data_IF_631674539208
#
_entry.id   IF_631674539208
#
_cell.length_a   1.000
_cell.length_b   1.000
_cell.length_c   1.000
_cell.angle_alpha   90.00
_cell.angle_beta   90.00
_cell.angle_gamma   90.00
#
_symmetry.space_group_name_H-M   'P 1'
#
loop_
_entity.id
_entity.type
_entity.pdbx_description
1 polymer ?
#
# COMPACT_ATOMS: atom_id res chain seq x y z
N UNK A 1 2.78 -29.44 -0.20
CA UNK A 1 2.40 -28.00 -0.08
C UNK A 1 1.52 -27.89 -0.49
N UNK A 2 0.14 -27.45 0.54
CA UNK A 2 -1.06 -27.70 0.31
C UNK A 2 -1.19 -26.31 -0.74
N UNK A 3 -2.65 -26.90 -1.64
CA UNK A 3 -2.93 -25.48 -2.55
C UNK A 3 -3.37 -24.74 -1.89
N UNK A 4 -3.84 -24.82 -0.92
CA UNK A 4 -4.49 -23.51 0.02
C UNK A 4 -3.37 -23.17 0.33
N UNK A 5 -2.34 -23.38 0.97
CA UNK A 5 -0.82 -22.63 1.33
C UNK A 5 -0.06 -21.84 -0.18
N UNK A 6 -0.41 -22.45 -1.21
CA UNK A 6 0.34 -21.83 -2.47
C UNK A 6 -0.83 -20.35 -2.97
N UNK A 7 -2.15 -20.57 -2.53
CA UNK A 7 -2.78 -19.62 -3.07
C UNK A 7 -2.68 -18.51 -2.25
N UNK A 8 -2.57 -18.65 -0.73
CA UNK A 8 -2.19 -17.46 0.29
C UNK A 8 -0.99 -16.77 0.26
N UNK A 9 0.45 -17.56 -0.32
CA UNK A 9 1.58 -17.30 -0.74
C UNK A 9 1.55 -16.10 -1.92
N UNK A 10 0.76 -16.72 -3.10
CA UNK A 10 0.84 -16.23 -4.30
C UNK A 10 -0.17 -14.38 -3.51
N UNK A 11 -1.00 -14.85 -2.96
CA UNK A 11 -2.08 -13.74 -2.55
C UNK A 11 -1.40 -12.30 -1.70
N UNK A 12 -0.36 -13.04 -0.90
CA UNK A 12 0.54 -12.19 -0.08
C UNK A 12 1.23 -12.04 -0.91
N UNK A 13 2.23 -12.24 -1.71
CA UNK A 13 3.36 -11.60 -3.05
C UNK A 13 2.18 -10.67 -3.52
N UNK A 14 1.39 -11.20 -4.33
CA UNK A 14 0.64 -9.72 -5.02
C UNK A 14 0.95 -8.77 -4.49
N UNK A 15 0.51 -8.63 -3.37
CA UNK A 15 0.24 -7.44 -2.45
C UNK A 15 1.78 -6.81 -1.85
N UNK A 16 2.50 -7.62 -1.37
CA UNK A 16 3.80 -7.09 -0.87
C UNK A 16 4.54 -6.75 -2.21
N UNK A 17 4.38 -7.17 -3.63
CA UNK A 17 5.02 -6.92 -4.86
C UNK A 17 4.56 -5.15 -4.81
N UNK A 18 3.12 -5.06 -4.92
CA UNK A 18 2.46 -3.56 -4.85
C UNK A 18 2.83 -2.88 -4.20
N UNK A 19 3.30 -3.36 -2.66
CA UNK A 19 3.66 -2.26 -1.26
C UNK A 19 5.42 -2.12 -1.72
N UNK A 20 6.16 -2.82 -2.38
CA UNK A 20 7.70 -2.46 -2.30
C UNK A 20 7.43 -1.78 -3.40
N UNK A 21 6.96 -1.88 -4.78
CA UNK A 21 6.61 -1.26 -5.98
C UNK A 21 6.04 0.36 -5.55
N UNK A 22 5.32 0.38 -4.73
CA UNK A 22 5.12 1.80 -4.26
C UNK A 22 5.94 2.81 -3.20
N UNK A 23 6.63 2.01 -2.28
CA UNK A 23 7.87 1.85 -1.50
C UNK A 23 8.71 2.63 -2.44
N UNK A 24 9.31 1.40 -3.13
CA UNK A 24 10.75 1.92 -4.29
C UNK A 24 10.24 3.38 -4.80
N UNK A 25 9.30 3.43 -5.54
CA UNK A 25 8.69 4.44 -6.46
C UNK A 25 8.57 5.88 -5.47
N UNK A 26 8.58 5.75 -3.95
CA UNK A 26 8.65 7.07 -3.30
C UNK A 26 10.12 7.12 -3.23
N UNK A 27 10.93 6.58 -2.99
CA UNK A 27 12.12 6.29 -2.38
C UNK A 27 13.05 7.10 -3.43
N UNK A 28 12.67 5.96 -4.97
CA UNK A 28 13.18 6.76 -6.54
C UNK A 28 12.82 8.32 -6.36
N UNK A 29 11.48 8.79 -6.31
CA UNK A 29 11.59 10.11 -6.47
C UNK A 29 11.10 10.88 -5.10
N UNK A 30 12.03 10.76 -4.02
CA UNK A 30 12.33 11.43 -3.08
C UNK A 30 11.77 12.61 -2.32
N UNK A 31 12.02 13.80 -3.73
CA UNK A 31 12.24 15.19 -3.16
C UNK A 31 10.44 15.12 -4.04
N UNK A 32 9.89 14.84 -5.00
CA UNK A 32 8.52 14.68 -5.37
C UNK A 32 8.07 14.47 -4.01
N UNK A 33 7.91 13.36 -3.73
CA UNK A 33 7.16 12.69 -2.40
C UNK A 33 6.93 13.33 -1.67
N UNK A 34 8.06 14.05 -0.60
CA UNK A 34 8.20 15.16 0.59
C UNK A 34 7.39 16.34 -0.45
N UNK A 35 7.34 16.67 -1.11
CA UNK A 35 6.70 18.14 -1.80
C UNK A 35 5.19 17.55 -2.24
N UNK A 36 5.23 17.05 -2.19
CA UNK A 36 3.15 16.14 -2.44
C UNK A 36 2.57 15.58 -0.76
N UNK A 37 3.55 14.77 -0.26
CA UNK A 37 3.35 15.12 1.29
C UNK A 37 2.74 16.19 2.40
N UNK A 38 3.93 17.05 2.42
CA UNK A 38 3.92 18.29 2.64
C UNK A 38 2.61 19.16 2.71
N UNK A 39 2.01 19.01 1.00
CA UNK A 39 0.85 19.56 0.20
C UNK A 39 -0.61 19.36 0.90
N UNK A 40 -0.17 17.68 0.77
CA UNK A 40 -1.41 16.54 1.91
C UNK A 40 -1.47 16.31 3.67
N UNK A 41 -0.45 17.58 4.03
CA UNK A 41 -0.51 17.76 5.58
C UNK A 41 -0.21 16.71 6.34
N UNK A 42 0.37 15.90 5.68
CA UNK A 42 1.17 14.34 6.33
C UNK A 42 2.27 14.68 7.02
N UNK A 43 2.31 14.11 8.42
CA UNK A 43 3.45 14.51 9.19
C UNK A 43 4.73 14.11 8.80
N UNK A 44 5.57 15.10 8.88
CA UNK A 44 6.83 14.91 8.50
C UNK A 44 7.68 13.41 9.23
N UNK A 45 7.15 13.53 9.85
CA UNK A 45 7.62 11.61 10.03
C UNK A 45 7.49 10.91 9.69
N UNK A 46 6.11 10.24 9.72
CA UNK A 46 5.16 10.03 8.57
C UNK A 46 5.54 9.06 6.73
N UNK A 47 5.77 10.88 6.51
CA UNK A 47 6.09 10.99 5.29
C UNK A 47 7.76 10.51 4.79
N UNK A 48 8.50 10.43 6.10
CA UNK A 48 9.87 9.33 6.21
C UNK A 48 10.10 8.41 6.24
N UNK A 49 9.00 7.55 7.25
CA UNK A 49 8.83 6.20 7.55
C UNK A 49 8.12 5.46 6.92
N UNK A 50 7.23 5.97 6.49
CA UNK A 50 6.32 5.46 5.65
C UNK A 50 7.04 4.32 4.56
N UNK A 51 7.58 5.00 3.26
CA UNK A 51 8.36 4.50 2.38
C UNK A 51 9.15 3.04 2.70
N UNK A 52 9.97 3.25 3.92
CA UNK A 52 10.37 2.18 4.43
C UNK A 52 9.56 0.93 4.76
N UNK A 53 8.67 1.39 6.12
CA UNK A 53 8.11 0.59 6.16
C UNK A 53 6.88 -0.33 4.69
N UNK A 54 6.28 0.44 3.67
CA UNK A 54 6.36 -0.01 2.23
C UNK A 54 6.90 -1.13 2.33
N UNK A 55 8.45 -0.84 1.43
CA UNK A 55 9.68 -2.10 1.61
C UNK A 55 9.51 -2.98 2.48
N UNK A 56 10.13 -3.06 3.45
CA UNK A 56 10.02 -3.81 4.65
C UNK A 56 9.06 -4.64 4.77
N UNK A 57 7.40 -4.12 4.67
CA UNK A 57 6.13 -5.12 4.70
C UNK A 57 6.34 -6.09 3.19
N UNK A 58 6.88 -5.34 1.86
CA UNK A 58 6.34 -6.08 1.17
C UNK A 58 7.46 -7.46 0.56
N UNK A 59 8.73 -6.63 1.27
CA UNK A 59 9.92 -7.78 1.39
C UNK A 59 9.66 -9.32 2.10
N UNK A 60 9.03 -8.45 3.48
CA UNK A 60 8.02 -9.69 4.58
C UNK A 60 7.68 -10.72 3.87
N UNK A 61 6.21 -9.97 3.36
CA UNK A 61 5.01 -10.98 2.71
C UNK A 61 5.79 -11.72 1.53
N UNK A 62 6.42 -11.65 0.58
CA UNK A 62 7.43 -11.88 -0.39
C UNK A 62 8.20 -13.24 -0.10
N UNK A 63 8.72 -12.56 1.23
CA UNK A 63 10.03 -13.65 1.00
C UNK A 63 9.42 -14.78 2.14
N UNK A 64 8.63 -14.39 3.98
CA UNK A 64 8.59 -15.10 4.78
C UNK A 64 7.01 -15.45 4.74
N UNK A 65 6.77 -16.64 4.91
CA UNK A 65 5.82 -16.87 5.29
C UNK A 65 4.70 -16.21 5.66
N UNK A 66 3.45 -15.98 4.65
CA UNK A 66 2.21 -15.64 5.48
C UNK A 66 2.32 -15.50 6.80
N UNK A 67 2.62 -14.57 7.73
CA UNK A 67 1.82 -15.17 9.52
C UNK A 67 0.35 -13.80 9.12
N UNK A 68 -0.34 -14.10 10.26
CA UNK A 68 -1.19 -13.31 10.96
C UNK A 68 -0.97 -11.92 11.04
N UNK A 69 0.29 -11.86 11.19
CA UNK A 69 0.78 -10.68 12.18
C UNK A 69 1.01 -9.78 10.89
N UNK A 70 1.79 -10.17 10.01
CA UNK A 70 2.47 -9.61 8.74
C UNK A 70 0.95 -9.69 7.87
N UNK A 71 0.37 -10.09 7.61
CA UNK A 71 -0.75 -9.89 6.90
C UNK A 71 -1.87 -8.62 7.63
N UNK A 72 -1.78 -8.80 8.72
CA UNK A 72 -2.92 -7.84 9.50
C UNK A 72 -2.04 -6.68 9.46
N UNK A 73 -0.36 -6.18 9.71
CA UNK A 73 -0.03 -4.89 9.37
C UNK A 73 -0.33 -4.42 7.98
N UNK A 74 -0.03 -4.79 6.87
CA UNK A 74 -0.17 -5.02 5.82
C UNK A 74 -1.42 -4.43 5.23
N UNK A 75 -2.64 -4.90 6.06
CA UNK A 75 -4.09 -5.13 5.64
C UNK A 75 -4.21 -3.43 6.82
N UNK A 76 -3.87 -3.14 7.81
CA UNK A 76 -3.61 -2.07 8.45
C UNK A 76 -3.36 -0.70 7.65
N UNK A 77 -1.98 -1.14 6.79
CA UNK A 77 -1.45 0.00 6.01
C UNK A 77 -1.93 0.42 4.85
N UNK A 78 -3.06 -0.63 4.71
CA UNK A 78 -3.72 -0.58 2.94
C UNK A 78 -5.02 -0.29 3.21
N UNK A 79 -5.80 -0.04 4.67
CA UNK A 79 -6.68 0.01 4.96
C UNK A 79 -6.41 1.35 5.56
N UNK A 80 -5.31 2.13 6.10
CA UNK A 80 -5.24 3.93 6.27
C UNK A 80 -5.05 4.09 4.90
N UNK A 81 -3.84 3.81 3.89
CA UNK A 81 -4.17 4.69 3.03
C UNK A 81 -5.26 4.78 1.70
N UNK A 82 -6.49 3.62 1.76
CA UNK A 82 -7.84 3.74 1.58
C UNK A 82 -8.50 4.87 1.63
N UNK A 83 -8.43 4.87 3.36
CA UNK A 83 -9.20 5.61 4.27
C UNK A 83 -8.65 7.09 3.38
N UNK A 84 -7.51 7.08 3.44
CA UNK A 84 -7.01 8.69 2.99
C UNK A 84 -6.94 9.00 1.57
N UNK A 85 -6.82 8.03 0.44
CA UNK A 85 -7.39 8.04 -0.73
C UNK A 85 -8.66 8.48 -1.24
N UNK A 86 -10.16 7.69 -0.19
CA UNK A 86 -11.27 8.12 -0.20
C UNK A 86 -11.42 9.16 0.35
N UNK A 87 -11.18 9.84 1.49
CA UNK A 87 -11.00 11.38 1.66
C UNK A 87 -10.79 12.12 0.63
N UNK A 88 -9.67 12.42 0.45
CA UNK A 88 -8.95 12.80 -1.01
C UNK A 88 -10.25 12.87 -2.09
N UNK A 89 -10.75 11.84 -2.23
CA UNK A 89 -11.34 11.67 -3.18
C UNK A 89 -13.13 12.32 -3.19
N UNK A 90 -13.78 12.34 -1.90
CA UNK A 90 -14.60 12.57 -1.47
C UNK A 90 -14.58 14.19 -1.26
N UNK A 91 -13.53 14.82 -1.05
CA UNK A 91 -12.98 16.00 -0.52
C UNK A 91 -12.84 16.68 -2.36
N UNK A 92 -12.78 15.78 -3.18
CA UNK A 92 -12.72 16.39 -5.11
C UNK A 92 -11.46 17.10 -4.96
N UNK A 93 -10.15 16.06 -4.05
CA UNK A 93 -9.04 17.11 -4.17
C UNK A 93 -8.42 17.12 -5.60
N UNK A 94 -7.79 18.33 -5.91
CA UNK A 94 -7.16 17.83 -7.28
C UNK A 94 -5.75 17.69 -6.96
N UNK A 95 -5.04 17.53 -5.67
CA UNK A 95 -4.05 17.33 -5.09
C UNK A 95 -4.00 15.92 -5.72
N UNK A 96 -2.49 15.32 -6.35
CA UNK A 96 -2.23 14.01 -6.61
C UNK A 96 -1.69 13.32 -5.20
N UNK A 97 -2.79 12.46 -4.99
CA UNK A 97 -2.03 11.14 -3.89
C UNK A 97 -1.06 11.00 -4.25
N UNK A 98 -0.05 11.12 -3.02
CA UNK A 98 1.05 10.44 -3.52
C UNK A 98 1.34 8.53 -2.76
N UNK A 99 0.53 8.67 -3.00
CA UNK A 99 -0.24 7.02 -2.32
C UNK A 99 0.68 5.91 -2.54
N UNK A 100 0.21 6.24 -4.34
CA UNK A 100 1.14 5.44 -5.49
C UNK A 100 2.37 5.79 -5.91
N UNK A 101 3.42 6.68 -5.30
CA UNK A 101 4.12 7.41 -5.68
C UNK A 101 4.02 8.46 -6.97
N UNK A 102 5.46 9.10 -6.90
CA UNK A 102 5.51 9.94 -8.09
C UNK A 102 5.41 9.82 -9.43
N UNK A 103 4.94 8.64 -9.75
CA UNK A 103 4.72 8.80 -11.20
C UNK A 103 3.18 8.73 -11.61
N UNK A 104 2.26 8.71 -10.37
CA UNK A 104 0.90 9.00 -11.10
C UNK A 104 0.87 10.26 -10.59
N UNK A 105 0.67 11.36 -11.27
CA UNK A 105 0.46 12.75 -11.12
C UNK A 105 -0.91 13.26 -11.26
N UNK A 106 -1.67 11.95 -11.89
CA UNK A 106 -3.20 12.09 -11.94
C UNK A 106 -4.28 12.13 -10.60
N UNK A 107 -5.12 12.93 -10.56
CA UNK A 107 -6.41 13.26 -9.47
C UNK A 107 -6.62 11.49 -8.84
N UNK A 108 -6.68 11.89 -7.76
CA UNK A 108 -6.68 10.15 -7.08
C UNK A 108 -8.60 9.79 -7.86
N UNK A 109 -8.69 8.78 -7.97
CA UNK A 109 -10.32 8.00 -8.53
C UNK A 109 -10.44 6.78 -7.76
N UNK A 110 -11.98 6.97 -7.95
CA UNK A 110 -12.87 5.71 -7.33
C UNK A 110 -11.91 4.09 -7.45
N UNK A 111 -11.24 4.29 -9.13
CA UNK A 111 -10.39 3.47 -9.13
C UNK A 111 -9.75 2.90 -8.78
N UNK A 112 -9.01 4.03 -8.00
CA UNK A 112 -7.49 3.50 -7.14
C UNK A 112 -7.81 3.06 -5.69
N UNK A 113 -9.07 3.30 -5.31
CA UNK A 113 -9.76 3.22 -4.03
C UNK A 113 -10.44 1.65 -4.27
N UNK A 114 -10.98 1.24 -5.52
CA UNK A 114 -11.06 -0.31 -6.14
C UNK A 114 -10.12 -1.22 -6.13
N UNK A 115 -8.82 -0.74 -6.66
CA UNK A 115 -7.78 -1.51 -6.36
C UNK A 115 -7.31 -1.76 -5.07
N UNK A 116 -6.77 -1.11 -3.85
CA UNK A 116 -6.73 -1.02 -2.56
C UNK A 116 -7.44 -1.98 -1.83
N UNK A 117 -9.19 -2.09 -2.42
CA UNK A 117 -10.20 -2.82 -1.44
C UNK A 117 -10.01 -4.05 -2.47
N UNK A 118 -9.53 -4.40 -3.64
CA UNK A 118 -9.51 -5.74 -4.22
C UNK A 118 -8.14 -6.08 -3.11
N UNK A 119 -6.99 -5.34 -2.77
CA UNK A 119 -5.98 -5.85 -2.18
C UNK A 119 -6.10 -6.59 -0.91
N UNK A 120 -7.06 -5.44 -0.44
CA UNK A 120 -7.17 -6.11 1.45
C UNK A 120 -8.46 -7.35 1.14
N UNK A 121 -8.49 -7.33 0.43
CA UNK A 121 -9.49 -8.50 0.15
C UNK A 121 -8.46 -9.72 -0.17
N UNK A 122 -8.43 -9.33 -1.12
CA UNK A 122 -6.42 -10.49 -1.31
C UNK A 122 -5.99 -11.02 0.15
N UNK A 123 -5.68 -10.14 0.88
CA UNK A 123 -5.07 -10.21 2.20
C UNK A 123 -6.29 -11.19 3.13
N UNK A 124 -7.45 -10.97 3.10
CA UNK A 124 -7.99 -11.92 3.78
C UNK A 124 -8.35 -12.89 3.34
N UNK A 125 -8.56 -13.26 2.13
CA UNK A 125 -8.45 -14.38 1.71
C UNK A 125 -7.12 -15.26 2.17
N UNK A 126 -6.37 -14.53 1.78
CA UNK A 126 -4.81 -15.32 2.20
C UNK A 126 -4.93 -15.85 3.62
N UNK A 127 -5.57 -14.78 4.61
CA UNK A 127 -5.48 -14.76 6.31
C UNK A 127 -6.48 -16.01 6.07
N UNK A 128 -7.49 -15.92 5.71
CA UNK A 128 -8.76 -17.36 5.86
C UNK A 128 -7.89 -19.07 5.25
N UNK A 129 -6.74 -19.01 4.38
CA UNK A 129 -6.26 -19.86 4.10
C UNK A 129 -5.18 -20.39 4.37
N UNK A 130 -4.56 -19.19 5.32
CA UNK A 130 -3.05 -19.38 6.28
C UNK A 130 -3.42 -20.19 7.45
#
# INVERSE_FOLDING_TARGET
MDSKEIVSRLCAAVVGGALALAGASKVTAWQQWKLNAARQNVWKIVAVTLPALELVLGAVLIVLKPTATALGLATLLLVVFTSFLALQVMTKSQVPCACFGSHVTRAPSWRDVSRNLAMIALLFIAASLS
#
